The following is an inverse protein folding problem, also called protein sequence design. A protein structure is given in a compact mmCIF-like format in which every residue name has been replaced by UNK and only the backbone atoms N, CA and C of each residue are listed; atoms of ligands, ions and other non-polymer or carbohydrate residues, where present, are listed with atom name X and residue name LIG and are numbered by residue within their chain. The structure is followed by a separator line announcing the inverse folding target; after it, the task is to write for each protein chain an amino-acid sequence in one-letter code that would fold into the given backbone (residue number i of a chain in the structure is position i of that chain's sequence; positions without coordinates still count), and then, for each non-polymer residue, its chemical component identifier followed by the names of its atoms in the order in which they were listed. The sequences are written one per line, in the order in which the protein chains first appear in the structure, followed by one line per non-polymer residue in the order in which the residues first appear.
data_IF_567961514543
#
_entry.id   IF_567961514543
#
_cell.length_a   1.000
_cell.length_b   1.000
_cell.length_c   1.000
_cell.angle_alpha   90.00
_cell.angle_beta   90.00
_cell.angle_gamma   90.00
#
_symmetry.space_group_name_H-M   'P 1'
#
loop_
_entity.id
_entity.type
_entity.pdbx_description
1 polymer ?
#
# COMPACT_ATOMS: atom_id res chain seq x y z
N UNK A 1 10.51 22.07 3.87
CA UNK A 1 10.95 20.51 4.20
C UNK A 1 12.19 20.36 3.20
N UNK A 2 13.51 20.16 3.52
CA UNK A 2 14.45 19.61 2.69
C UNK A 2 15.01 18.15 2.07
N UNK A 3 14.27 17.54 2.88
CA UNK A 3 14.48 16.06 2.97
C UNK A 3 13.35 15.70 1.34
N UNK A 4 13.93 14.81 0.26
CA UNK A 4 13.03 14.80 -0.87
C UNK A 4 12.48 13.31 -0.93
N UNK A 5 13.21 12.76 -0.33
CA UNK A 5 12.98 10.81 -0.06
C UNK A 5 12.58 10.88 1.74
N UNK A 6 11.87 9.51 1.93
CA UNK A 6 11.13 8.90 3.05
C UNK A 6 10.57 7.69 2.62
N UNK A 7 11.75 7.03 3.75
CA UNK A 7 11.41 5.40 3.56
C UNK A 7 11.00 4.64 5.39
N UNK A 8 9.82 4.44 5.25
CA UNK A 8 9.26 3.98 6.00
C UNK A 8 9.06 2.20 5.63
N UNK A 9 9.81 1.78 7.02
CA UNK A 9 9.71 0.03 7.15
C UNK A 9 9.19 -0.35 8.35
N UNK A 10 8.77 -1.36 8.00
CA UNK A 10 7.23 -2.10 8.88
C UNK A 10 6.75 -1.07 10.26
N UNK A 11 6.27 0.34 9.47
CA UNK A 11 5.06 1.20 9.74
C UNK A 11 3.99 0.52 10.07
N UNK A 12 3.40 -0.76 9.55
CA UNK A 12 2.26 -1.53 10.58
C UNK A 12 2.64 -2.38 11.59
N UNK A 13 3.80 -2.62 11.62
CA UNK A 13 3.85 -3.15 13.18
C UNK A 13 2.77 -2.74 14.42
N UNK A 14 2.22 -3.78 14.99
CA UNK A 14 1.16 -4.08 15.85
C UNK A 14 0.15 -3.15 15.23
N UNK A 15 -0.72 -2.60 14.02
CA UNK A 15 -1.75 -1.83 13.88
C UNK A 15 -2.39 -3.16 13.14
N UNK A 16 -4.00 -2.59 12.43
CA UNK A 16 -4.79 -3.16 11.90
C UNK A 16 -5.85 -2.15 11.76
N UNK A 17 -6.69 -2.98 10.49
CA UNK A 17 -7.99 -2.21 10.44
C UNK A 17 -8.09 -0.79 9.98
N UNK A 18 -8.76 -0.18 10.90
CA UNK A 18 -9.07 1.02 10.73
C UNK A 18 -7.53 2.39 11.42
N UNK A 19 -6.57 1.46 12.12
CA UNK A 19 -5.53 2.82 12.49
C UNK A 19 -4.64 2.18 11.02
N UNK A 20 -4.79 0.76 10.52
CA UNK A 20 -3.84 1.14 9.21
C UNK A 20 -4.02 2.03 8.07
N UNK A 21 -5.77 1.88 8.11
CA UNK A 21 -6.44 2.66 7.18
C UNK A 21 -5.83 4.29 7.39
N UNK A 22 -5.55 4.79 8.59
CA UNK A 22 -5.21 6.22 8.68
C UNK A 22 -4.06 6.68 8.36
N UNK A 23 -2.82 5.32 8.76
CA UNK A 23 -1.50 5.69 8.15
C UNK A 23 -1.61 5.58 6.80
N UNK A 24 -2.13 4.75 6.26
CA UNK A 24 -1.98 4.87 4.75
C UNK A 24 -2.43 6.04 4.11
N UNK A 25 -3.69 6.90 4.58
CA UNK A 25 -4.23 8.11 4.45
C UNK A 25 -3.29 9.51 4.16
N UNK A 26 -2.12 9.20 5.80
CA UNK A 26 -1.15 9.81 6.19
C UNK A 26 0.16 9.91 5.45
N UNK A 27 0.22 8.88 4.48
CA UNK A 27 1.26 8.45 3.75
C UNK A 27 0.75 9.21 2.48
N UNK A 28 -0.13 8.67 1.85
CA UNK A 28 -0.81 9.07 0.96
C UNK A 28 -0.62 10.79 0.67
N UNK A 29 -1.30 11.39 2.01
CA UNK A 29 -0.61 13.24 2.21
C UNK A 29 0.64 13.46 1.85
N UNK A 30 1.58 12.98 2.83
CA UNK A 30 2.98 13.14 2.86
C UNK A 30 3.57 12.72 1.10
N UNK A 31 2.91 11.97 0.51
CA UNK A 31 3.71 11.78 -0.94
C UNK A 31 3.24 12.99 -2.06
N UNK A 32 2.22 13.58 -1.32
CA UNK A 32 1.94 14.68 -2.04
C UNK A 32 3.16 15.77 -2.37
N UNK A 33 4.16 15.98 -1.43
CA UNK A 33 5.22 16.72 -1.72
C UNK A 33 6.93 16.05 -1.33
N UNK A 34 6.79 14.89 -1.41
CA UNK A 34 8.23 13.87 -0.67
C UNK A 34 8.04 12.73 -1.47
N UNK A 35 8.78 11.95 -1.76
CA UNK A 35 9.00 10.62 -2.64
C UNK A 35 8.73 9.70 -1.18
N UNK A 36 7.76 8.79 -1.12
CA UNK A 36 7.20 7.98 0.52
C UNK A 36 7.84 6.71 -0.71
N UNK A 37 8.41 5.78 0.06
CA UNK A 37 8.56 4.24 -0.17
C UNK A 37 8.32 3.77 0.96
N UNK A 38 7.40 2.91 0.86
CA UNK A 38 6.68 2.03 2.06
C UNK A 38 7.05 0.64 2.07
N UNK A 39 7.53 -0.10 2.76
CA UNK A 39 7.87 -1.29 2.76
C UNK A 39 6.59 -2.19 3.81
N UNK A 40 5.40 -2.78 3.95
CA UNK A 40 4.16 -3.51 4.29
C UNK A 40 3.90 -4.77 3.73
N UNK A 41 3.35 -5.52 4.73
CA UNK A 41 2.33 -6.61 4.28
C UNK A 41 0.91 -5.99 4.50
N UNK A 42 0.49 -5.05 5.11
CA UNK A 42 -0.75 -5.01 5.35
C UNK A 42 -1.33 -4.19 3.77
N UNK A 43 -2.91 -4.99 3.45
CA UNK A 43 -3.05 -4.57 2.20
C UNK A 43 -3.58 -3.02 2.16
N UNK A 44 -4.53 -2.85 3.25
CA UNK A 44 -4.88 -1.43 3.26
C UNK A 44 -3.97 -0.41 3.27
N UNK A 45 -2.65 -0.69 3.76
CA UNK A 45 -1.65 0.44 3.32
C UNK A 45 -1.14 0.32 2.02
N UNK A 46 -0.90 -0.80 1.39
CA UNK A 46 -0.65 -1.21 0.22
C UNK A 46 -1.33 -0.33 -1.18
N UNK A 47 -2.93 -0.65 -0.79
CA UNK A 47 -3.63 0.00 -1.45
C UNK A 47 -3.64 1.99 -1.72
N UNK A 48 -3.01 2.44 -0.78
CA UNK A 48 -2.96 3.95 -0.89
C UNK A 48 -1.48 4.11 -1.74
N UNK A 49 -0.75 3.64 -1.98
CA UNK A 49 0.43 3.86 -3.01
C UNK A 49 0.08 3.97 -4.45
N UNK A 50 0.55 4.79 -5.28
CA UNK A 50 0.73 5.30 -6.40
C UNK A 50 1.45 3.98 -7.42
N UNK A 51 2.27 3.59 -6.98
CA UNK A 51 3.01 2.37 -7.55
C UNK A 51 3.23 1.21 -6.46
N UNK A 52 2.84 -0.19 -7.32
CA UNK A 52 2.69 -1.29 -6.44
C UNK A 52 4.12 -2.08 -6.67
N UNK A 53 5.16 -2.32 -5.80
CA UNK A 53 5.98 -2.85 -6.43
C UNK A 53 6.15 -4.61 -5.61
N UNK A 54 6.05 -5.64 -6.33
CA UNK A 54 5.47 -6.69 -5.62
C UNK A 54 7.29 -7.36 -5.65
N UNK A 55 7.38 -7.96 -4.44
CA UNK A 55 9.14 -8.65 -4.18
C UNK A 55 8.82 -9.79 -3.94
N UNK A 56 9.40 -10.97 -4.79
CA UNK A 56 9.36 -12.15 -5.27
C UNK A 56 10.59 -12.62 -5.04
N UNK A 57 11.22 -13.97 -3.96
CA UNK A 57 12.04 -14.67 -3.81
C UNK A 57 11.81 -15.91 -4.97
N UNK A 58 12.92 -16.33 -5.58
CA UNK A 58 12.95 -17.17 -6.34
C UNK A 58 14.47 -17.94 -6.12
N UNK A 59 14.37 -19.41 -6.31
CA UNK A 59 15.81 -20.39 -6.86
C UNK A 59 16.31 -19.80 -7.88
N UNK A 60 17.49 -20.22 -8.01
CA UNK A 60 18.03 -20.34 -9.53
C UNK A 60 19.22 -20.56 -9.28
N UNK A 61 19.50 -22.23 -9.90
CA UNK A 61 20.77 -23.02 -9.72
C UNK A 61 21.28 -22.89 -7.90
N UNK A 62 20.46 -23.47 -7.03
CA UNK A 62 20.57 -23.70 -5.95
C UNK A 62 20.76 -22.25 -5.08
N UNK A 63 20.36 -21.36 -6.01
CA UNK A 63 20.11 -19.89 -5.24
C UNK A 63 19.49 -19.03 -4.82
N UNK A 64 19.32 -18.81 -3.40
CA UNK A 64 17.66 -17.93 -3.67
C UNK A 64 18.36 -16.36 -4.15
N UNK A 65 17.40 -15.68 -5.27
CA UNK A 65 17.59 -14.82 -5.91
C UNK A 65 16.00 -13.90 -5.41
N UNK A 66 16.34 -12.77 -5.30
CA UNK A 66 15.02 -11.58 -5.37
C UNK A 66 14.90 -10.89 -6.63
N UNK A 67 13.63 -10.87 -6.65
CA UNK A 67 12.75 -10.17 -8.05
C UNK A 67 12.15 -8.84 -7.89
N UNK A 68 12.11 -8.04 -8.12
CA UNK A 68 11.55 -7.13 -7.61
C UNK A 68 10.68 -6.33 -9.08
N UNK A 69 9.17 -6.00 -9.16
CA UNK A 69 8.64 -5.71 -10.40
C UNK A 69 7.28 -4.84 -9.83
N UNK A 70 6.88 -3.67 -10.88
CA UNK A 70 5.73 -3.22 -10.79
C UNK A 70 4.43 -3.64 -11.07
N UNK A 71 3.28 -3.81 -10.34
CA UNK A 71 1.98 -4.65 -10.66
C UNK A 71 1.06 -3.27 -10.53
N UNK A 72 0.10 -4.02 -11.84
CA UNK A 72 -0.93 -2.53 -12.07
C UNK A 72 -2.05 -3.60 -12.02
N UNK A 73 -3.37 -2.94 -12.38
CA UNK A 73 -4.30 -2.99 -13.17
C UNK A 73 -4.88 -4.55 -12.25
N UNK A 74 -5.46 -6.10 -12.80
CA UNK A 74 -5.59 -7.11 -12.19
C UNK A 74 -4.78 -7.96 -11.34
N UNK A 75 -3.05 -7.69 -11.68
CA UNK A 75 -2.01 -7.99 -10.94
C UNK A 75 -1.80 -7.45 -9.33
N UNK A 76 -2.60 -6.29 -9.72
CA UNK A 76 -2.37 -5.33 -8.38
C UNK A 76 -3.74 -5.87 -7.55
N UNK A 77 -4.47 -6.23 -7.71
CA UNK A 77 -5.81 -6.63 -7.21
C UNK A 77 -5.81 -8.16 -6.66
N UNK A 78 -4.94 -8.66 -7.40
CA UNK A 78 -4.85 -10.11 -7.00
C UNK A 78 -3.89 -9.99 -5.98
N UNK A 79 -2.61 -9.51 -6.04
CA UNK A 79 -1.79 -8.82 -5.05
C UNK A 79 -2.00 -8.68 -3.66
N UNK A 80 -3.51 -7.66 -3.72
CA UNK A 80 -4.04 -7.05 -2.45
C UNK A 80 -5.05 -8.25 -1.84
N UNK A 81 -5.55 -9.06 -3.07
CA UNK A 81 -6.55 -10.16 -2.45
C UNK A 81 -5.73 -11.72 -1.53
N UNK A 82 -4.79 -11.68 -2.28
CA UNK A 82 -3.70 -12.55 -1.68
C UNK A 82 -2.81 -11.96 -0.29
N UNK A 83 -2.64 -10.36 0.15
CA UNK A 83 -2.30 -10.51 1.30
C UNK A 83 -3.30 -9.89 2.12
N UNK A 84 -4.77 -10.39 1.28
CA UNK A 84 -5.57 -9.85 2.46
C UNK A 84 -6.27 -11.81 3.24
N UNK A 85 -5.57 -12.38 2.63
CA UNK A 85 -6.46 -13.92 2.52
C UNK A 85 -5.46 -15.30 2.73
N UNK A 86 -4.59 -14.63 2.25
CA UNK A 86 -3.59 -15.68 1.94
C UNK A 86 -3.71 -16.41 0.67
N UNK A 87 -4.74 -16.14 -0.01
CA UNK A 87 -4.81 -16.86 -1.48
C UNK A 87 -6.06 -15.84 -2.32
N UNK A 88 -6.46 -16.69 -3.07
CA UNK A 88 -6.80 -15.73 -4.31
C UNK A 88 -8.54 -15.73 -4.62
N UNK A 89 -9.35 -16.20 -3.23
CA UNK A 89 -10.47 -15.96 -3.08
C UNK A 89 -11.88 -15.17 -3.75
N UNK A 90 -12.78 -15.64 -4.32
CA UNK A 90 -13.54 -14.42 -5.18
C UNK A 90 -14.11 -13.42 -4.37
N UNK A 91 -14.17 -14.02 -3.07
CA UNK A 91 -14.58 -12.83 -1.72
C UNK A 91 -13.93 -11.84 -1.20
N UNK A 92 -12.02 -12.41 -1.50
CA UNK A 92 -10.99 -11.72 -1.06
C UNK A 92 -10.34 -10.55 -2.35
N UNK A 93 -11.00 -11.06 -3.92
CA UNK A 93 -10.70 -10.41 -5.06
C UNK A 93 -11.58 -8.81 -4.71
N UNK A 94 -13.29 -9.47 -4.86
CA UNK A 94 -14.21 -8.39 -4.51
C UNK A 94 -13.87 -7.48 -3.47
N UNK A 95 -12.88 -7.36 -2.17
CA UNK A 95 -12.72 -6.81 -1.02
C UNK A 95 -11.73 -5.55 -1.68
N UNK A 96 -10.38 -6.60 -2.51
CA UNK A 96 -9.37 -5.77 -2.82
C UNK A 96 -9.96 -4.92 -3.91
N UNK A 97 -10.62 -5.11 -5.00
CA UNK A 97 -11.19 -4.20 -6.12
C UNK A 97 -12.00 -2.89 -5.33
N UNK A 98 -12.85 -3.42 -4.18
CA UNK A 98 -13.63 -2.57 -3.36
C UNK A 98 -12.52 -1.17 -3.00
N UNK A 99 -11.11 -1.60 -2.04
CA UNK A 99 -10.28 -1.23 -1.19
C UNK A 99 -9.81 -0.26 -2.26
N UNK A 100 -9.52 -0.62 -3.76
CA UNK A 100 -8.46 0.44 -4.65
C UNK A 100 -9.73 1.54 -5.48
N UNK A 101 -10.72 1.31 -5.34
CA UNK A 101 -11.90 2.09 -5.50
C UNK A 101 -12.46 2.96 -4.24
N UNK A 102 -12.13 2.87 -3.65
CA UNK A 102 -12.28 3.69 -2.14
C UNK A 102 -10.82 4.55 -2.34
N UNK A 103 -9.75 4.18 -2.47
CA UNK A 103 -8.54 5.18 -2.33
C UNK A 103 -8.75 5.99 -3.90
N UNK A 104 -9.12 5.33 -5.02
CA UNK A 104 -9.04 6.51 -5.76
C UNK A 104 -9.95 7.69 -5.81
N UNK A 105 -11.19 6.98 -5.21
CA UNK A 105 -11.90 8.52 -4.54
C UNK A 105 -11.64 9.83 -4.06
N UNK A 106 -11.30 8.83 -3.04
CA UNK A 106 -10.67 10.01 -2.06
C UNK A 106 -9.20 10.96 -2.83
N UNK A 107 -8.36 9.95 -3.71
CA UNK A 107 -7.13 10.98 -4.31
C UNK A 107 -7.62 12.26 -5.20
N UNK A 108 -8.65 12.50 -5.12
CA UNK A 108 -9.77 13.62 -6.10
C UNK A 108 -10.47 14.14 -5.47
N UNK A 109 -10.35 13.97 -3.91
CA UNK A 109 -11.09 15.18 -3.05
C UNK A 109 -10.28 15.95 -2.43
N UNK A 110 -10.69 17.68 -2.38
CA UNK A 110 -9.45 18.34 -0.80
C UNK A 110 -9.79 18.12 -0.03
N UNK A 111 -9.06 17.24 0.71
CA UNK A 111 -9.39 17.58 2.20
C UNK A 111 -9.15 18.44 3.17
N UNK A 112 -10.24 18.80 2.95
CA UNK A 112 -10.43 20.09 4.52
C UNK A 112 -9.50 19.45 5.04
N UNK A 113 -8.40 20.39 5.61
CA UNK A 113 -7.64 20.21 6.98
C UNK A 113 -8.81 20.66 8.20
N UNK A 114 -8.58 19.26 8.91
CA UNK A 114 -9.27 19.19 9.86
C UNK A 114 -7.82 19.72 10.96
N UNK A 115 -7.84 20.79 11.58
CA UNK A 115 -6.75 21.67 12.25
C UNK A 115 -6.74 20.59 13.65
N UNK A 116 -5.95 20.32 14.39
CA UNK A 116 -5.52 20.16 15.33
C UNK A 116 -5.59 21.46 16.25
N UNK A 117 -6.48 21.51 17.43
CA UNK A 117 -6.43 22.44 18.25
C UNK A 117 -4.86 22.88 19.03
N UNK A 118 -4.05 24.07 19.15
CA UNK A 118 -2.69 24.37 19.72
C UNK A 118 -3.61 24.00 21.43
#
# INVERSE_FOLDING_TARGET
DRISILVFDEIDAGIGGKAADTVGDKLKALSKNHQVICITHLPQIASYGDIHLKIEKTVKAGRTAVKVRSIAGDDRVMELARMLSGGDSEVSIEHAKEMLKLKMQKSGSPQQAAGYPK
#
